data_IF_706629193654
#
_entry.id   IF_706629193654
#
_cell.length_a   1.000
_cell.length_b   1.000
_cell.length_c   1.000
_cell.angle_alpha   90.00
_cell.angle_beta   90.00
_cell.angle_gamma   90.00
#
_symmetry.space_group_name_H-M   'P 1'
#
loop_
_entity.id
_entity.type
_entity.pdbx_description
1 polymer ?
#
# COMPACT_ATOMS: atom_id res chain seq x y z
N UNK A 1 13.71 48.76 -11.09
CA UNK A 1 13.62 48.41 -12.62
C UNK A 1 13.41 47.03 -13.51
N UNK A 2 13.94 46.13 -12.44
CA UNK A 2 13.49 44.68 -13.14
C UNK A 2 15.14 43.97 -14.20
N UNK A 3 16.08 45.16 -14.47
CA UNK A 3 17.25 44.56 -14.52
C UNK A 3 18.28 44.29 -13.62
N UNK A 4 19.23 43.40 -14.35
CA UNK A 4 20.23 43.27 -13.47
C UNK A 4 21.56 43.58 -14.09
N UNK A 5 22.83 44.03 -13.93
CA UNK A 5 23.62 43.77 -14.93
C UNK A 5 24.80 42.60 -14.50
N UNK A 6 25.15 41.52 -14.72
CA UNK A 6 25.89 40.37 -15.26
C UNK A 6 27.51 40.47 -16.72
N UNK A 7 28.29 40.20 -15.38
CA UNK A 7 29.53 40.24 -16.56
C UNK A 7 29.49 42.01 -17.60
N UNK A 8 29.00 42.93 -16.89
CA UNK A 8 28.83 44.11 -17.67
C UNK A 8 28.08 44.65 -18.43
N UNK A 9 26.90 43.45 -18.76
CA UNK A 9 26.23 43.49 -19.75
C UNK A 9 24.26 43.60 -18.94
N UNK A 10 23.91 44.21 -19.55
CA UNK A 10 22.47 44.84 -18.71
C UNK A 10 21.45 43.59 -19.20
N UNK A 11 20.90 42.92 -18.18
CA UNK A 11 20.07 41.40 -18.38
C UNK A 11 18.36 41.93 -17.70
N UNK A 12 17.84 40.61 -18.43
CA UNK A 12 16.47 40.52 -17.80
C UNK A 12 16.20 39.25 -17.35
N UNK A 13 15.69 38.97 -16.86
CA UNK A 13 15.13 37.28 -16.40
C UNK A 13 14.11 36.99 -17.38
N UNK A 14 13.72 36.72 -18.50
CA UNK A 14 12.22 36.37 -18.62
C UNK A 14 11.94 35.05 -18.07
N UNK A 15 10.75 35.04 -17.97
CA UNK A 15 9.42 34.03 -17.51
C UNK A 15 9.81 32.50 -18.58
N UNK A 16 9.64 31.29 -18.37
CA UNK A 16 9.80 30.07 -18.93
C UNK A 16 8.77 29.58 -18.67
N UNK A 17 8.09 29.24 -19.52
CA UNK A 17 6.60 28.12 -20.03
C UNK A 17 7.40 26.78 -19.36
N UNK A 18 6.34 26.58 -18.49
CA UNK A 18 6.43 24.93 -17.97
C UNK A 18 5.51 24.76 -17.61
N UNK A 19 5.01 23.00 -17.16
CA UNK A 19 3.99 22.30 -17.00
C UNK A 19 3.85 22.98 -15.59
N UNK A 20 2.77 22.90 -15.20
CA UNK A 20 2.30 23.54 -13.47
C UNK A 20 2.33 21.84 -12.71
N UNK A 21 3.22 22.65 -11.38
CA UNK A 21 2.91 21.46 -10.76
C UNK A 21 1.71 21.01 -10.33
N UNK A 22 1.60 19.34 -10.07
CA UNK A 22 0.47 19.05 -9.53
C UNK A 22 0.20 17.41 -10.02
N UNK A 23 -1.31 16.86 -9.58
CA UNK A 23 -1.66 15.66 -10.13
C UNK A 23 -2.76 15.87 -11.40
N UNK A 24 -2.42 14.77 -12.27
CA UNK A 24 -3.03 14.95 -13.50
C UNK A 24 -3.64 13.57 -13.73
N UNK A 25 -5.27 13.41 -13.93
CA UNK A 25 -5.49 12.32 -14.17
C UNK A 25 -5.41 12.02 -15.63
N UNK A 26 -5.72 10.61 -16.16
CA UNK A 26 -5.86 10.83 -17.68
C UNK A 26 -6.77 9.00 -18.06
N UNK A 27 -7.30 8.57 -18.82
CA UNK A 27 -8.05 7.32 -19.11
C UNK A 27 -7.36 7.52 -20.72
N UNK A 28 -7.18 6.18 -21.23
CA UNK A 28 -6.85 5.21 -22.62
C UNK A 28 -7.43 4.02 -22.81
N UNK A 29 -7.75 4.19 -24.07
CA UNK A 29 -8.24 2.29 -24.16
C UNK A 29 -7.30 1.76 -24.89
N UNK A 30 -7.18 0.80 -24.52
CA UNK A 30 -5.97 0.01 -25.16
C UNK A 30 -6.85 -0.53 -26.09
N UNK A 31 -6.25 -1.21 -27.72
CA UNK A 31 -6.51 -1.55 -28.40
C UNK A 31 -7.61 -2.87 -28.28
N UNK A 32 -7.60 -3.43 -27.52
CA UNK A 32 -8.43 -4.67 -27.34
C UNK A 32 -10.22 -4.18 -26.63
N UNK A 33 -9.40 -2.97 -26.49
CA UNK A 33 -11.47 -1.93 -25.92
C UNK A 33 -11.09 -1.72 -24.42
N UNK A 34 -10.17 -2.51 -24.01
CA UNK A 34 -9.79 -2.29 -22.15
C UNK A 34 -9.55 -0.43 -21.72
N UNK A 35 -10.18 -0.59 -20.73
CA UNK A 35 -10.28 1.28 -20.49
C UNK A 35 -8.88 1.04 -19.36
N UNK A 36 -7.86 1.69 -19.72
CA UNK A 36 -6.80 1.89 -18.92
C UNK A 36 -6.84 3.26 -18.14
N UNK A 37 -6.34 3.51 -17.16
CA UNK A 37 -6.34 4.48 -16.26
C UNK A 37 -4.99 5.21 -15.98
N UNK A 38 -4.30 6.38 -16.05
CA UNK A 38 -2.79 7.02 -15.38
C UNK A 38 -3.54 7.85 -14.74
N UNK A 39 -2.04 8.45 -13.37
CA UNK A 39 -1.76 9.57 -12.99
C UNK A 39 -0.77 9.91 -12.81
N UNK A 40 -0.42 11.26 -12.70
CA UNK A 40 0.82 11.76 -13.25
C UNK A 40 0.94 13.07 -12.07
N UNK A 41 1.91 12.58 -11.42
CA UNK A 41 2.40 13.65 -10.59
C UNK A 41 3.95 14.50 -10.85
N UNK A 42 3.21 15.86 -10.72
CA UNK A 42 4.68 16.85 -11.89
C UNK A 42 4.76 17.57 -10.26
N UNK A 43 5.89 17.40 -9.68
CA UNK A 43 6.84 18.22 -8.50
C UNK A 43 6.94 19.82 -8.78
N UNK A 44 6.99 20.47 -8.62
CA UNK A 44 8.11 22.20 -9.06
C UNK A 44 9.18 21.99 -8.94
N UNK A 45 9.77 21.08 -8.09
CA UNK A 45 11.11 20.50 -8.23
C UNK A 45 11.43 19.17 -8.41
N UNK A 46 11.65 18.14 -9.24
CA UNK A 46 12.53 16.30 -8.72
C UNK A 46 11.83 15.89 -9.81
N UNK A 47 11.86 14.34 -9.66
CA UNK A 47 11.49 13.97 -10.53
C UNK A 47 9.86 13.58 -10.65
N UNK A 48 9.71 12.98 -12.20
CA UNK A 48 7.72 12.79 -11.92
C UNK A 48 7.58 11.62 -11.83
N UNK A 49 6.46 11.46 -11.37
CA UNK A 49 5.94 9.72 -10.87
C UNK A 49 4.85 9.92 -11.56
N UNK A 50 4.59 8.68 -12.33
CA UNK A 50 3.12 8.11 -13.43
C UNK A 50 2.86 7.27 -13.48
N UNK A 51 1.66 6.77 -12.17
CA UNK A 51 1.22 5.68 -12.30
C UNK A 51 0.14 5.36 -13.25
N UNK A 52 0.29 4.16 -13.56
CA UNK A 52 -0.66 3.46 -14.78
C UNK A 52 -1.16 1.89 -14.63
N UNK A 53 -2.45 1.70 -14.77
CA UNK A 53 -2.12 0.37 -14.99
C UNK A 53 -2.90 -0.41 -16.05
N UNK A 54 -2.03 -1.72 -16.28
CA UNK A 54 -2.15 -2.80 -17.30
C UNK A 54 -3.15 -3.68 -17.84
N UNK A 55 -3.43 -4.15 -19.05
CA UNK A 55 -4.73 -4.93 -18.99
C UNK A 55 -4.89 -5.96 -18.02
N UNK A 56 -4.13 -6.19 -17.32
CA UNK A 56 -4.49 -7.23 -16.34
C UNK A 56 -4.72 -6.56 -14.87
N UNK A 57 -5.21 -5.60 -15.04
CA UNK A 57 -5.64 -4.40 -13.66
C UNK A 57 -4.41 -4.03 -13.13
N UNK A 58 -3.47 -4.10 -12.84
CA UNK A 58 -2.10 -4.39 -12.25
C UNK A 58 -1.47 -2.97 -11.99
N UNK A 59 -1.55 -2.19 -11.06
CA UNK A 59 -0.89 -0.92 -11.36
C UNK A 59 0.57 -0.80 -10.98
N UNK A 60 0.91 -0.04 -11.87
CA UNK A 60 2.58 0.40 -11.83
C UNK A 60 2.78 1.52 -11.57
N UNK A 61 3.94 1.91 -11.14
CA UNK A 61 4.51 3.19 -10.71
C UNK A 61 5.76 3.51 -12.13
N UNK A 62 5.57 4.39 -12.38
CA UNK A 62 7.23 5.08 -13.41
C UNK A 62 7.72 6.31 -12.71
N UNK A 63 9.15 6.12 -12.49
CA UNK A 63 9.94 7.27 -12.42
C UNK A 63 10.84 7.45 -13.04
N UNK A 64 10.27 9.25 -13.87
CA UNK A 64 10.93 9.42 -14.70
C UNK A 64 11.04 8.50 -15.67
N UNK A 65 10.08 8.10 -16.30
CA UNK A 65 9.53 7.11 -17.38
C UNK A 65 10.96 5.90 -17.21
N UNK A 66 11.59 5.72 -16.59
CA UNK A 66 12.56 4.34 -16.89
C UNK A 66 12.35 3.40 -16.58
N UNK A 67 12.24 3.24 -14.91
CA UNK A 67 11.87 2.16 -14.81
C UNK A 67 9.96 1.67 -14.44
N UNK A 68 9.63 0.83 -15.06
CA UNK A 68 8.35 -0.15 -14.35
C UNK A 68 8.74 -0.68 -13.09
N UNK A 69 7.89 -0.26 -11.82
CA UNK A 69 7.69 -0.85 -10.66
C UNK A 69 6.21 -1.33 -10.60
N UNK A 70 6.12 -2.46 -9.63
CA UNK A 70 4.79 -2.48 -8.79
C UNK A 70 4.80 -1.26 -7.91
N UNK A 71 3.45 -0.72 -7.69
CA UNK A 71 2.68 0.46 -7.02
C UNK A 71 2.63 -0.18 -5.05
N UNK A 72 2.48 -1.65 -5.23
CA UNK A 72 2.72 -2.09 -3.86
C UNK A 72 4.24 -2.23 -3.44
N UNK A 73 5.15 -2.52 -4.33
CA UNK A 73 6.91 -2.13 -3.80
C UNK A 73 7.02 -0.17 -3.62
N UNK A 74 6.42 0.51 -4.34
CA UNK A 74 6.86 1.88 -4.66
C UNK A 74 6.27 2.41 -2.93
N UNK A 75 4.82 1.58 -2.43
CA UNK A 75 4.33 1.83 -1.34
C UNK A 75 5.14 1.22 0.00
N UNK A 76 5.59 0.00 -0.36
CA UNK A 76 6.28 -0.30 0.78
C UNK A 76 7.43 0.73 1.28
N UNK A 77 8.26 0.83 0.06
CA UNK A 77 9.11 2.05 0.05
C UNK A 77 8.88 3.41 1.29
N UNK A 78 7.70 3.93 1.09
CA UNK A 78 8.06 5.15 1.35
C UNK A 78 6.98 4.44 3.16
N UNK A 79 6.89 3.54 3.65
CA UNK A 79 6.41 3.33 4.80
C UNK A 79 5.19 2.83 4.97
N UNK A 80 4.68 2.11 3.69
CA UNK A 80 3.36 1.41 4.41
C UNK A 80 3.67 -0.56 3.92
N UNK A 81 4.20 -0.61 5.17
CA UNK A 81 5.23 -1.73 5.13
C UNK A 81 4.12 -2.95 5.42
N UNK A 82 2.96 -3.13 5.59
CA UNK A 82 1.68 -4.01 5.71
C UNK A 82 1.24 -4.04 4.76
N UNK A 83 0.38 -5.52 4.58
CA UNK A 83 0.03 -5.86 3.30
C UNK A 83 -2.18 -4.76 3.84
N UNK A 84 -1.78 -4.78 4.88
CA UNK A 84 -3.47 -4.66 5.74
C UNK A 84 -3.07 -2.99 5.14
N UNK A 85 -2.03 -2.20 5.47
CA UNK A 85 -2.13 -0.50 5.05
C UNK A 85 -2.45 -0.59 3.56
N UNK A 86 -1.92 -1.22 3.06
CA UNK A 86 -1.72 -1.55 1.27
C UNK A 86 -3.68 -1.51 1.17
N UNK A 87 -3.95 -2.73 1.63
CA UNK A 87 -5.45 -3.09 1.05
C UNK A 87 -6.10 -1.73 2.00
N UNK A 88 -5.50 -1.16 2.82
CA UNK A 88 -6.67 0.23 3.45
C UNK A 88 -6.81 1.03 2.38
N UNK A 89 -5.62 1.58 2.06
CA UNK A 89 -5.45 2.76 0.96
C UNK A 89 -6.19 2.56 -0.17
N UNK A 90 -6.38 1.70 -0.36
CA UNK A 90 -7.22 0.84 -1.89
C UNK A 90 -8.64 0.98 -1.56
N UNK A 91 -8.89 1.21 -0.39
CA UNK A 91 -10.40 0.84 -0.03
C UNK A 91 -10.81 -0.67 -0.46
N UNK A 92 -9.89 -1.50 -0.22
CA UNK A 92 -10.38 -3.46 -0.68
C UNK A 92 -10.77 -3.95 0.10
N UNK A 93 -10.32 -3.36 1.57
CA UNK A 93 -10.62 -4.12 2.42
C UNK A 93 -11.54 -3.74 4.01
N UNK A 94 -12.70 -4.48 4.42
CA UNK A 94 -12.93 -3.65 5.69
C UNK A 94 -12.70 -4.29 7.21
N UNK A 95 -12.35 -3.62 7.71
CA UNK A 95 -11.62 -4.42 9.18
C UNK A 95 -12.80 -4.82 10.42
N UNK A 96 -13.17 -5.94 10.60
CA UNK A 96 -14.03 -6.38 11.53
C UNK A 96 -13.63 -7.09 12.78
N UNK A 97 -14.18 -6.21 13.55
CA UNK A 97 -13.63 -6.77 14.86
C UNK A 97 -13.80 -8.55 15.20
N UNK A 98 -13.30 -8.89 15.93
CA UNK A 98 -13.59 -10.42 16.25
C UNK A 98 -14.43 -10.63 17.32
N UNK A 99 -15.39 -11.12 17.53
CA UNK A 99 -16.69 -11.44 18.01
C UNK A 99 -17.57 -12.69 17.81
N UNK A 100 -18.26 -13.49 18.59
CA UNK A 100 -19.63 -14.40 17.99
C UNK A 100 -20.84 -13.35 17.05
N UNK A 101 -20.72 -12.37 17.11
CA UNK A 101 -22.12 -11.84 16.12
C UNK A 101 -21.52 -11.79 15.14
N UNK A 102 -20.43 -10.75 14.66
CA UNK A 102 -19.37 -10.49 13.54
C UNK A 102 -19.04 -11.51 12.54
N UNK A 103 -18.72 -12.44 13.41
CA UNK A 103 -17.92 -13.83 12.98
C UNK A 103 -19.12 -14.75 12.20
N UNK A 104 -20.08 -14.38 12.61
CA UNK A 104 -21.29 -15.15 12.28
C UNK A 104 -21.81 -14.52 10.96
N UNK A 105 -21.74 -13.20 11.06
CA UNK A 105 -22.22 -12.20 9.97
C UNK A 105 -21.08 -12.74 9.25
N UNK A 106 -20.04 -12.76 9.09
CA UNK A 106 -18.51 -13.12 7.44
C UNK A 106 -18.50 -14.09 7.71
N UNK A 107 -19.80 -15.48 7.71
CA UNK A 107 -19.64 -16.31 6.94
C UNK A 107 -19.82 -16.21 5.59
N UNK A 108 -19.05 -17.30 4.82
CA UNK A 108 -19.38 -16.89 3.21
C UNK A 108 -18.09 -15.72 2.62
N UNK A 109 -17.82 -14.71 3.61
CA UNK A 109 -17.02 -13.81 2.79
C UNK A 109 -15.49 -13.95 3.01
N UNK A 110 -14.53 -13.58 2.07
CA UNK A 110 -13.28 -13.96 2.03
C UNK A 110 -12.40 -13.33 3.15
N UNK A 111 -11.18 -13.97 3.42
CA UNK A 111 -9.90 -13.05 4.09
C UNK A 111 -9.27 -12.42 3.08
N UNK A 112 -8.97 -11.03 3.55
CA UNK A 112 -8.30 -10.24 2.34
C UNK A 112 -7.13 -9.90 3.34
N UNK A 113 -6.62 -10.42 4.45
CA UNK A 113 -5.21 -10.62 5.21
C UNK A 113 -5.09 -11.62 5.93
N UNK A 114 -3.84 -12.48 6.21
CA UNK A 114 -3.60 -13.41 7.28
C UNK A 114 -4.28 -13.32 8.30
N UNK A 115 -4.79 -13.87 8.99
CA UNK A 115 -4.96 -14.19 10.62
C UNK A 115 -4.00 -14.60 11.01
N UNK A 116 -3.28 -14.04 11.97
CA UNK A 116 -1.71 -14.19 12.31
C UNK A 116 -1.89 -14.02 13.97
N UNK A 117 -1.76 -15.13 15.05
CA UNK A 117 -1.66 -15.31 15.93
C UNK A 117 0.02 -14.51 16.62
N UNK A 118 0.09 -13.81 17.31
CA UNK A 118 1.20 -13.51 17.85
C UNK A 118 1.33 -13.30 18.98
N UNK A 119 2.36 -14.16 20.15
CA UNK A 119 2.70 -13.95 21.33
C UNK A 119 4.04 -14.00 21.46
N UNK A 120 4.53 -13.32 22.82
CA UNK A 120 5.79 -13.13 23.27
C UNK A 120 6.17 -14.79 24.38
N UNK A 121 7.52 -15.03 23.58
CA UNK A 121 8.21 -15.85 24.17
C UNK A 121 9.52 -15.44 25.03
N UNK A 122 9.88 -15.74 26.39
CA UNK A 122 11.21 -15.40 26.92
C UNK A 122 12.00 -15.97 27.06
N UNK A 123 13.09 -15.80 26.59
CA UNK A 123 14.06 -16.79 26.86
C UNK A 123 15.47 -16.39 27.75
N UNK A 124 15.89 -16.83 28.48
CA UNK A 124 16.62 -16.71 29.44
C UNK A 124 18.49 -16.59 28.62
N UNK A 125 19.23 -16.03 28.20
CA UNK A 125 20.84 -16.04 28.03
C UNK A 125 21.33 -16.55 28.77
N UNK A 126 21.92 -18.26 28.74
CA UNK A 126 22.35 -18.96 29.38
C UNK A 126 23.74 -18.00 30.30
N UNK A 127 24.51 -17.51 29.22
CA UNK A 127 25.59 -16.97 29.64
C UNK A 127 25.59 -15.80 30.27
N UNK A 128 24.75 -14.80 29.95
CA UNK A 128 24.51 -13.24 30.29
C UNK A 128 23.22 -12.87 31.64
N UNK A 129 22.45 -13.96 32.00
CA UNK A 129 21.17 -14.65 32.41
C UNK A 129 20.25 -13.17 32.16
N UNK A 130 20.06 -12.47 31.25
CA UNK A 130 19.64 -11.66 30.21
C UNK A 130 18.44 -12.14 30.26
N UNK A 131 16.83 -11.52 30.18
CA UNK A 131 15.74 -12.35 29.84
C UNK A 131 15.15 -11.54 28.24
N UNK A 132 15.72 -11.93 27.28
CA UNK A 132 14.97 -11.62 26.13
C UNK A 132 13.81 -11.93 25.24
N UNK A 133 12.81 -10.89 25.37
CA UNK A 133 11.61 -11.87 24.88
C UNK A 133 11.45 -11.27 23.12
N UNK A 134 11.18 -12.69 22.94
CA UNK A 134 10.72 -12.49 20.89
C UNK A 134 9.41 -12.95 21.23
N UNK A 135 9.43 -12.31 19.95
CA UNK A 135 7.73 -12.08 18.98
C UNK A 135 8.00 -13.07 18.68
N UNK A 136 6.54 -13.86 18.39
CA UNK A 136 6.86 -15.14 17.38
C UNK A 136 5.35 -15.04 17.10
N UNK A 137 5.51 -15.33 15.91
CA UNK A 137 3.61 -15.33 14.88
C UNK A 137 3.55 -16.17 13.94
N UNK A 138 2.49 -16.92 13.78
CA UNK A 138 1.98 -17.70 13.47
C UNK A 138 1.02 -17.89 12.50
N UNK A 139 0.49 -17.93 11.20
CA UNK A 139 -0.44 -18.26 10.85
C UNK A 139 -1.74 -18.72 11.10
N UNK A 140 -2.63 -18.43 11.05
CA UNK A 140 -3.57 -19.38 11.81
C UNK A 140 -4.17 -19.49 10.72
N UNK A 141 -5.15 -18.35 10.05
CA UNK A 141 -6.06 -18.38 8.59
C UNK A 141 -5.16 -17.77 7.46
N UNK A 142 -5.09 -18.22 6.18
CA UNK A 142 -4.36 -18.30 5.74
C UNK A 142 -5.31 -16.75 4.23
N UNK A 143 -4.55 -15.67 4.35
CA UNK A 143 -5.28 -14.63 3.16
C UNK A 143 -6.06 -15.85 2.50
N UNK A 144 -7.32 -15.15 1.52
CA UNK A 144 -8.38 -15.79 0.65
C UNK A 144 -9.17 -16.99 0.87
N UNK A 145 -8.95 -17.28 1.87
CA UNK A 145 -9.67 -18.55 2.50
C UNK A 145 -11.47 -17.69 2.91
N UNK A 146 -12.24 -18.54 1.96
CA UNK A 146 -13.46 -17.87 2.31
C UNK A 146 -14.01 -18.47 4.41
N UNK A 147 -14.68 -17.89 4.97
CA UNK A 147 -15.01 -17.97 6.11
C UNK A 147 -15.97 -19.08 6.30
N UNK A 148 -15.82 -20.16 7.29
CA UNK A 148 -16.85 -21.25 7.28
C UNK A 148 -16.91 -21.74 8.68
N UNK A 149 -18.30 -22.09 8.88
CA UNK A 149 -18.02 -22.28 10.56
C UNK A 149 -16.96 -22.98 11.74
N UNK A 150 -16.18 -23.65 10.78
CA UNK A 150 -14.63 -24.33 11.71
C UNK A 150 -13.85 -22.97 11.17
N UNK A 151 -13.54 -22.47 10.29
CA UNK A 151 -12.60 -21.53 10.44
C UNK A 151 -12.80 -19.91 11.25
N UNK A 152 -14.51 -19.88 11.83
CA UNK A 152 -15.04 -18.64 13.07
C UNK A 152 -14.56 -19.45 13.86
N UNK A 153 -14.52 -20.88 14.11
CA UNK A 153 -13.68 -21.16 15.73
C UNK A 153 -12.25 -21.34 15.99
N UNK A 154 -12.10 -21.75 14.83
CA UNK A 154 -10.10 -20.96 14.38
C UNK A 154 -9.87 -19.65 14.91
N UNK A 155 -10.78 -18.75 14.59
CA UNK A 155 -9.89 -17.15 14.61
C UNK A 155 -10.77 -17.00 16.22
N UNK A 156 -12.15 -17.70 16.34
CA UNK A 156 -12.27 -17.14 17.95
C UNK A 156 -11.11 -17.59 18.82
N UNK A 157 -10.78 -18.90 18.31
CA UNK A 157 -9.54 -19.68 19.47
C UNK A 157 -8.42 -18.45 19.46
N UNK A 158 -7.60 -17.92 18.29
CA UNK A 158 -6.83 -17.35 18.21
C UNK A 158 -6.35 -15.91 19.17
N UNK A 159 -7.60 -15.72 19.59
CA UNK A 159 -7.61 -14.03 20.31
C UNK A 159 -7.55 -13.24 19.36
N UNK A 160 -7.48 -13.17 18.19
CA UNK A 160 -7.21 -12.09 17.59
C UNK A 160 -7.70 -10.91 17.33
N UNK A 161 -7.69 -9.39 17.61
CA UNK A 161 -8.68 -8.55 17.67
C UNK A 161 -9.32 -8.35 16.44
N UNK A 162 -9.20 -8.22 15.91
CA UNK A 162 -9.98 -7.79 13.97
C UNK A 162 -9.31 -8.70 12.66
N UNK A 163 -10.24 -9.16 11.78
CA UNK A 163 -9.99 -9.73 10.65
C UNK A 163 -10.00 -8.46 9.66
N UNK A 164 -9.11 -8.86 8.31
CA UNK A 164 -9.80 -8.20 7.19
C UNK A 164 -10.32 -9.13 6.23
N UNK A 165 -11.55 -8.38 6.02
CA UNK A 165 -12.31 -9.10 4.45
C UNK A 165 -12.48 -8.40 3.53
N UNK A 166 -12.13 -9.09 2.38
CA UNK A 166 -13.01 -8.41 1.07
C UNK A 166 -14.22 -7.66 1.19
N UNK A 167 -14.05 -6.21 0.44
CA UNK A 167 -15.41 -6.08 0.33
C UNK A 167 -15.93 -6.31 -1.29
#
# INVERSE_FOLDING_TARGET
NGTFVINGAERVVVSQLHRSPGVFFGQGVHANGTVLYSARIIPFKGSWIEFATDINNVMYAYIDRKKKLPVTTMLRAIGFETDRDILQIFDLCEEVKVNKKNMKAAIGRKLAGNVMKTWTEDFVDEDTGEVVSIERNKVVVERETVITEETVEQILDSAVSSILLHK
#
